data_IF_188333493675
#
_entry.id   IF_188333493675
#
_cell.length_a   1.000
_cell.length_b   1.000
_cell.length_c   1.000
_cell.angle_alpha   90.00
_cell.angle_beta   90.00
_cell.angle_gamma   90.00
#
_symmetry.space_group_name_H-M   'P 1'
#
loop_
_entity.id
_entity.type
_entity.pdbx_description
1 polymer ?
#
# COMPACT_ATOMS: atom_id res chain seq x y z
N UNK A 1 -19.51 -4.53 -15.77
CA UNK A 1 -18.63 -3.88 -14.45
C UNK A 1 -17.06 -4.39 -14.37
N UNK A 2 -16.35 -3.82 -14.47
CA UNK A 2 -14.71 -4.34 -14.65
C UNK A 2 -14.23 -4.44 -13.30
N UNK A 3 -12.87 -5.37 -13.34
CA UNK A 3 -12.23 -5.89 -12.40
C UNK A 3 -10.71 -4.57 -12.44
N UNK A 4 -10.70 -4.25 -11.80
CA UNK A 4 -9.46 -3.05 -11.22
C UNK A 4 -8.56 -3.72 -10.41
N UNK A 5 -7.39 -3.96 -10.48
CA UNK A 5 -6.60 -3.82 -9.15
C UNK A 5 -5.05 -3.48 -9.41
N UNK A 6 -5.30 -1.92 -8.21
CA UNK A 6 -4.66 -0.97 -7.93
C UNK A 6 -3.63 -1.65 -7.00
N UNK A 7 -2.06 -1.38 -7.53
CA UNK A 7 -1.09 -1.73 -6.37
C UNK A 7 -0.16 -0.51 -6.17
N UNK A 8 -0.29 0.01 -4.24
CA UNK A 8 0.53 1.05 -4.10
C UNK A 8 1.87 0.65 -3.26
N UNK A 9 2.54 1.25 -3.75
CA UNK A 9 4.39 1.38 -2.85
C UNK A 9 4.40 1.98 -1.14
N UNK A 10 5.15 1.68 -1.14
CA UNK A 10 5.67 2.07 0.57
C UNK A 10 5.30 3.59 0.33
N UNK A 11 5.80 4.15 -0.30
CA UNK A 11 6.08 6.01 -0.39
C UNK A 11 4.35 6.34 -0.82
N UNK A 12 3.79 5.62 -1.25
CA UNK A 12 2.33 6.00 -1.72
C UNK A 12 1.62 5.68 0.00
N UNK A 13 2.23 4.79 0.50
CA UNK A 13 1.46 4.55 1.81
C UNK A 13 2.40 5.18 3.01
N UNK A 14 3.14 5.70 3.06
CA UNK A 14 4.34 6.18 4.36
C UNK A 14 3.66 6.94 5.18
N UNK A 15 2.55 7.36 5.45
CA UNK A 15 2.04 8.04 6.14
C UNK A 15 0.72 7.79 6.30
N UNK A 16 -0.51 7.96 7.51
CA UNK A 16 -1.74 7.87 8.05
C UNK A 16 -2.34 9.20 6.72
N UNK A 17 -1.74 10.36 6.11
CA UNK A 17 -2.86 10.86 5.86
C UNK A 17 -2.22 10.61 3.63
N UNK A 18 -1.70 9.73 3.52
CA UNK A 18 -1.12 9.40 2.11
C UNK A 18 -1.98 8.12 1.79
N UNK A 19 -2.27 7.26 3.37
CA UNK A 19 -3.25 6.17 3.35
C UNK A 19 -4.36 6.50 3.03
N UNK A 20 -5.11 7.51 3.61
CA UNK A 20 -6.31 8.21 3.28
C UNK A 20 -6.43 8.92 2.00
N UNK A 21 -5.71 9.42 1.56
CA UNK A 21 -5.97 9.73 -0.01
C UNK A 21 -5.85 8.10 -1.29
N UNK A 22 -4.97 7.35 -0.55
CA UNK A 22 -5.03 5.99 -1.19
C UNK A 22 -6.29 5.36 -1.09
N UNK A 23 -7.09 5.45 0.11
CA UNK A 23 -8.39 4.96 0.07
C UNK A 23 -9.39 6.01 -0.57
N UNK A 24 -9.13 6.75 -0.68
CA UNK A 24 -10.47 8.16 -1.53
C UNK A 24 -10.00 7.73 -2.98
N UNK A 25 -8.75 6.84 -3.60
CA UNK A 25 -8.82 7.25 -4.75
C UNK A 25 -9.49 5.37 -5.08
N UNK A 26 -8.81 4.73 -3.97
CA UNK A 26 -9.89 3.17 -4.68
C UNK A 26 -11.64 3.23 -4.31
N UNK A 27 -12.12 4.00 -3.63
CA UNK A 27 -13.52 4.30 -3.26
C UNK A 27 -13.94 5.80 -4.76
N UNK A 28 -12.81 6.08 -4.95
CA UNK A 28 -13.60 7.13 -6.67
C UNK A 28 -13.62 5.65 -7.46
N UNK A 29 -12.36 4.73 -7.69
CA UNK A 29 -12.45 3.73 -8.39
C UNK A 29 -13.61 2.87 -8.63
N UNK A 30 -14.33 2.86 -7.09
CA UNK A 30 -15.28 1.96 -7.42
C UNK A 30 -16.37 2.36 -7.13
N UNK A 31 -16.50 3.88 -7.10
CA UNK A 31 -17.81 4.90 -7.64
C UNK A 31 -18.21 4.68 -9.45
N UNK A 32 -17.59 4.67 -9.59
CA UNK A 32 -17.09 4.49 -11.55
C UNK A 32 -17.54 3.19 -11.97
N UNK A 33 -17.80 2.26 -11.19
CA UNK A 33 -18.64 0.68 -11.19
C UNK A 33 -17.69 -0.24 -11.37
N UNK A 34 -16.30 0.12 -10.87
CA UNK A 34 -15.66 -1.21 -10.83
C UNK A 34 -15.63 -2.01 -9.48
N UNK A 35 -15.18 -3.10 -9.70
CA UNK A 35 -14.64 -4.35 -8.79
C UNK A 35 -13.56 -3.83 -8.53
N UNK A 36 -12.91 -3.52 -7.03
CA UNK A 36 -11.61 -3.09 -7.16
C UNK A 36 -10.75 -4.14 -6.01
N UNK A 37 -9.27 -4.48 -6.25
CA UNK A 37 -8.87 -5.28 -5.33
C UNK A 37 -7.54 -4.33 -5.42
N UNK A 38 -6.69 -4.25 -4.42
CA UNK A 38 -5.53 -3.40 -3.27
C UNK A 38 -4.76 -4.48 -2.86
N UNK A 39 -3.59 -3.90 -3.73
CA UNK A 39 -2.45 -5.08 -3.55
C UNK A 39 -1.78 -3.32 -2.49
N UNK A 40 -1.12 -3.39 -1.41
CA UNK A 40 -0.67 -2.42 -0.91
C UNK A 40 1.15 -2.79 -0.09
N UNK A 41 2.15 -2.51 -0.45
CA UNK A 41 3.52 -2.71 0.04
C UNK A 41 3.19 -2.30 1.62
N UNK A 42 4.26 -2.84 2.69
CA UNK A 42 4.20 -1.76 3.92
C UNK A 42 4.96 -0.38 3.86
N UNK A 43 4.95 0.29 4.87
CA UNK A 43 5.52 1.51 4.76
C UNK A 43 6.58 1.79 4.27
N UNK A 44 7.33 3.41 4.17
CA UNK A 44 8.06 3.60 3.30
C UNK A 44 9.11 2.92 4.78
N UNK A 45 10.37 2.40 4.31
CA UNK A 45 11.53 1.70 4.98
C UNK A 45 11.43 1.01 6.08
N UNK A 46 9.99 0.37 6.26
CA UNK A 46 9.74 -0.89 7.07
C UNK A 46 10.28 -2.14 6.74
N UNK A 47 10.31 -2.17 5.39
CA UNK A 47 10.98 -3.67 5.13
C UNK A 47 12.41 -3.53 5.30
N UNK A 48 12.89 -2.46 4.64
CA UNK A 48 14.54 -2.64 5.26
C UNK A 48 14.79 -2.20 6.42
N UNK A 49 14.12 -1.90 7.64
CA UNK A 49 14.11 -2.51 8.72
C UNK A 49 14.04 -3.11 9.60
N UNK A 50 12.80 -4.30 8.53
CA UNK A 50 12.91 -5.35 9.05
C UNK A 50 13.86 -6.27 8.71
N UNK A 51 14.44 -6.23 7.41
CA UNK A 51 15.42 -7.29 6.85
C UNK A 51 17.09 -6.74 8.01
N UNK A 52 16.75 -5.52 8.50
CA UNK A 52 18.15 -5.19 8.79
C UNK A 52 17.88 -5.48 10.68
N UNK A 53 16.86 -5.49 11.18
CA UNK A 53 16.54 -6.54 12.20
C UNK A 53 17.06 -7.94 12.40
N UNK A 54 17.10 -8.82 11.12
CA UNK A 54 17.03 -9.93 11.00
C UNK A 54 18.58 -10.04 11.22
N UNK A 55 19.28 -9.56 10.31
CA UNK A 55 20.89 -9.41 10.05
C UNK A 55 21.45 -9.40 11.64
N UNK A 56 21.00 -8.43 12.35
CA UNK A 56 21.47 -7.82 13.91
C UNK A 56 21.03 -9.45 14.65
N UNK A 57 20.12 -9.89 14.62
CA UNK A 57 19.71 -10.97 15.36
C UNK A 57 20.18 -12.40 14.37
N UNK A 58 21.37 -12.34 13.41
CA UNK A 58 21.66 -13.53 12.87
C UNK A 58 22.71 -13.63 13.25
N UNK A 59 23.94 -12.73 13.89
CA UNK A 59 25.25 -12.67 14.14
C UNK A 59 25.36 -12.94 15.40
#
# INVERSE_FOLDING_TARGET
>A
MRLIVQKFGGTSVGTAERIRNVARRLVETQREGCRVVAVISAMAGVTDNLIKLAHEMSE
#
